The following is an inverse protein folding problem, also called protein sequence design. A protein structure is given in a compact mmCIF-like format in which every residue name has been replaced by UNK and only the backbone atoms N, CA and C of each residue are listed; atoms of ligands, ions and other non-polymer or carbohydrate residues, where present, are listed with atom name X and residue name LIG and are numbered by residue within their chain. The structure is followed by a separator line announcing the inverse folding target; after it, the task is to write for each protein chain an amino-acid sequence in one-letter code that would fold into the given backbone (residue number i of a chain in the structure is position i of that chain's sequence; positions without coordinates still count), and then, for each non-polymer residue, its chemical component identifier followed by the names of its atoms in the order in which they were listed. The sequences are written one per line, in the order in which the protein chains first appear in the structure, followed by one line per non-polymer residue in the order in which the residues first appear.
data_IF_146255853431
#
_entry.id   IF_146255853431
#
_cell.length_a   1.000
_cell.length_b   1.000
_cell.length_c   1.000
_cell.angle_alpha   90.00
_cell.angle_beta   90.00
_cell.angle_gamma   90.00
#
_symmetry.space_group_name_H-M   'P 1'
#
loop_
_entity.id
_entity.type
_entity.pdbx_description
1 polymer ?
#
# COMPACT_ATOMS: atom_id res chain seq x y z
N UNK A 1 18.06 18.41 14.63
CA UNK A 1 17.52 18.24 13.36
C UNK A 1 18.79 17.84 12.07
N UNK A 2 18.67 16.86 11.75
CA UNK A 2 18.99 16.44 10.65
C UNK A 2 18.99 17.13 9.52
N UNK A 3 19.90 17.42 8.17
CA UNK A 3 19.41 17.91 7.15
C UNK A 3 18.34 17.31 6.46
N UNK A 4 17.65 16.26 6.01
CA UNK A 4 16.77 15.76 5.92
C UNK A 4 15.11 16.25 6.48
N UNK A 5 15.29 16.11 7.66
CA UNK A 5 14.22 17.03 9.11
C UNK A 5 13.54 18.40 8.24
N UNK A 6 15.06 19.13 8.12
CA UNK A 6 14.58 20.50 8.07
C UNK A 6 14.04 20.80 6.91
N UNK A 7 14.57 19.60 5.45
CA UNK A 7 14.27 20.29 4.08
C UNK A 7 13.17 19.24 3.98
N UNK A 8 11.94 18.24 4.61
CA UNK A 8 10.77 18.09 4.71
C UNK A 8 9.93 19.30 5.82
N UNK A 9 10.15 19.74 6.19
CA UNK A 9 9.32 20.72 6.91
C UNK A 9 9.43 21.96 5.89
N UNK A 10 10.69 22.65 4.94
CA UNK A 10 10.40 23.16 3.98
C UNK A 10 9.67 22.70 2.76
N UNK A 11 9.42 21.23 2.57
CA UNK A 11 8.78 20.30 1.43
C UNK A 11 9.56 21.14 0.48
N UNK A 12 11.26 21.30 0.39
CA UNK A 12 12.33 21.43 -0.67
C UNK A 12 13.27 20.44 -0.56
N UNK A 13 13.25 19.72 -1.95
CA UNK A 13 13.99 17.98 -1.87
C UNK A 13 14.86 18.77 -2.74
N UNK A 14 16.16 18.50 -2.56
CA UNK A 14 17.34 19.21 -3.56
C UNK A 14 17.23 17.70 -4.33
N UNK A 15 17.21 16.28 -3.57
CA UNK A 15 18.05 15.19 -4.29
C UNK A 15 17.52 13.86 -4.11
N UNK A 16 16.60 13.18 -4.67
CA UNK A 16 16.13 12.20 -4.60
C UNK A 16 17.11 10.87 -3.71
N UNK A 17 18.10 10.96 -4.62
CA UNK A 17 19.27 9.73 -3.98
C UNK A 17 19.88 10.52 -2.87
N UNK A 18 19.96 11.31 -3.04
CA UNK A 18 20.72 11.97 -1.30
C UNK A 18 19.71 11.78 -0.26
N UNK A 19 18.96 11.65 -0.33
CA UNK A 19 17.10 11.24 0.53
C UNK A 19 17.52 9.56 1.26
N UNK A 20 17.09 9.04 0.02
CA UNK A 20 17.70 7.73 -0.02
C UNK A 20 18.99 7.67 0.62
N UNK A 21 19.99 7.84 0.50
CA UNK A 21 21.36 7.60 1.14
C UNK A 21 21.39 7.78 2.36
N UNK A 22 20.51 9.05 2.92
CA UNK A 22 20.37 9.71 4.70
C UNK A 22 19.54 8.38 5.50
N UNK A 23 18.73 8.04 4.57
CA UNK A 23 17.67 7.38 5.07
C UNK A 23 17.90 5.89 5.19
N UNK A 24 19.33 5.69 4.98
CA UNK A 24 20.13 3.97 4.67
C UNK A 24 20.70 4.40 5.65
N UNK A 25 21.68 5.45 6.09
CA UNK A 25 22.78 6.06 6.77
C UNK A 25 22.18 5.85 8.29
N UNK A 26 20.65 6.30 8.83
CA UNK A 26 20.23 6.89 9.52
C UNK A 26 18.85 5.72 10.78
N UNK A 27 18.52 5.00 9.02
CA UNK A 27 17.32 4.21 9.37
C UNK A 27 16.38 5.27 10.09
N UNK A 28 16.10 6.34 9.45
CA UNK A 28 15.10 7.01 10.77
C UNK A 28 13.55 6.69 9.94
N UNK A 29 12.36 7.06 10.31
CA UNK A 29 10.95 7.17 9.94
C UNK A 29 11.27 8.62 9.60
N UNK A 30 10.58 9.16 8.42
CA UNK A 30 10.41 10.87 8.48
C UNK A 30 9.07 11.05 8.51
N UNK A 31 7.55 9.88 8.80
CA UNK A 31 6.47 10.30 8.74
C UNK A 31 5.87 9.98 7.12
N UNK A 32 4.66 10.23 6.72
CA UNK A 32 4.05 9.38 6.13
C UNK A 32 4.99 10.60 4.68
N UNK A 33 5.03 11.81 3.97
CA UNK A 33 5.38 12.28 3.62
C UNK A 33 6.36 11.78 2.61
N UNK A 34 7.25 10.97 3.89
CA UNK A 34 9.22 10.61 2.97
C UNK A 34 8.53 9.53 2.06
N UNK A 35 7.21 8.83 1.87
CA UNK A 35 6.82 7.42 0.75
C UNK A 35 6.27 7.95 -0.14
N UNK A 36 5.84 9.37 0.19
CA UNK A 36 5.20 10.13 -1.38
C UNK A 36 6.50 10.41 -2.14
N UNK A 37 7.36 10.85 -1.77
CA UNK A 37 8.40 11.52 -1.97
C UNK A 37 9.47 9.96 -2.87
N UNK A 38 9.74 8.73 -1.99
CA UNK A 38 9.92 7.84 -2.38
C UNK A 38 9.54 6.79 -3.79
N UNK A 39 8.28 7.22 -3.51
CA UNK A 39 7.49 6.10 -4.25
C UNK A 39 6.80 7.26 -5.63
N UNK A 40 7.34 8.56 -5.69
CA UNK A 40 7.54 9.74 -6.76
C UNK A 40 6.06 9.59 -6.84
N UNK A 41 5.02 10.27 -6.18
CA UNK A 41 3.97 10.26 -6.51
C UNK A 41 3.50 11.89 -6.03
N UNK A 42 4.93 12.30 -5.55
CA UNK A 42 4.58 14.09 -5.44
C UNK A 42 6.31 14.37 -6.07
N UNK A 43 6.34 15.53 -6.63
CA UNK A 43 7.07 16.21 -7.38
C UNK A 43 8.61 16.55 -5.86
N UNK A 44 9.34 16.77 -6.18
CA UNK A 44 10.82 17.24 -5.08
C UNK A 44 10.74 18.82 -4.63
N UNK A 45 9.90 19.47 -5.54
CA UNK A 45 9.74 21.09 -5.88
C UNK A 45 8.60 21.20 -4.85
N UNK A 46 8.47 22.28 -3.83
CA UNK A 46 7.28 22.70 -2.83
C UNK A 46 6.25 23.22 -4.19
N UNK A 47 6.20 24.39 -4.78
CA UNK A 47 5.05 24.55 -5.85
C UNK A 47 4.86 23.33 -6.52
N UNK A 48 5.26 21.77 -6.47
CA UNK A 48 5.04 20.71 -7.37
C UNK A 48 3.88 20.00 -6.03
N UNK A 49 4.45 20.19 -4.81
CA UNK A 49 3.98 19.06 -4.08
C UNK A 49 2.81 19.32 -3.44
N UNK A 50 2.28 20.67 -3.58
CA UNK A 50 0.64 20.79 -2.90
C UNK A 50 -0.37 20.31 -4.08
N UNK A 51 0.02 20.83 -4.78
CA UNK A 51 -0.52 20.90 -6.83
C UNK A 51 -0.48 19.44 -6.43
N UNK A 52 0.22 18.47 -6.49
CA UNK A 52 0.52 17.26 -6.94
C UNK A 52 -0.49 16.00 -6.02
N UNK A 53 -0.43 16.47 -4.39
CA UNK A 53 -1.46 15.84 -3.68
C UNK A 53 -2.95 16.48 -3.74
N UNK A 54 -3.27 17.77 -4.57
CA UNK A 54 -4.71 18.02 -4.82
C UNK A 54 -5.02 17.21 -5.85
N UNK A 55 -4.39 17.08 -7.46
CA UNK A 55 -4.71 16.31 -8.49
C UNK A 55 -4.88 15.02 -7.87
N UNK A 56 -3.88 14.48 -7.37
CA UNK A 56 -4.57 12.39 -6.73
C UNK A 56 -5.59 12.58 -5.91
N UNK A 57 -5.81 13.52 -5.17
CA UNK A 57 -6.95 13.45 -4.58
C UNK A 57 -7.97 13.27 -5.15
N UNK A 58 -8.73 13.99 -6.18
CA UNK A 58 -9.41 14.59 -7.27
C UNK A 58 -9.32 13.23 -8.43
N UNK A 59 -8.07 13.09 -8.79
CA UNK A 59 -8.06 11.77 -9.38
C UNK A 59 -8.73 10.49 -9.18
N UNK A 60 -8.39 10.04 -7.75
CA UNK A 60 -8.79 9.67 -6.96
C UNK A 60 -10.60 8.55 -6.32
N UNK A 61 -10.65 10.30 -6.46
CA UNK A 61 -11.95 10.51 -6.30
C UNK A 61 -12.95 10.49 -7.29
N UNK A 62 -12.68 11.01 -8.52
CA UNK A 62 -13.07 10.58 -9.59
C UNK A 62 -13.09 9.17 -10.43
N UNK A 63 -11.99 8.93 -10.42
CA UNK A 63 -11.49 7.19 -10.68
C UNK A 63 -12.68 6.21 -9.59
N UNK A 64 -12.62 6.24 -8.53
CA UNK A 64 -13.37 5.82 -7.04
C UNK A 64 -14.86 5.80 -7.91
N UNK A 65 -15.45 7.21 -7.55
CA UNK A 65 -17.36 7.41 -7.57
C UNK A 65 -17.38 6.72 -9.10
N UNK A 66 -16.84 7.14 -10.24
CA UNK A 66 -17.16 7.00 -11.50
C UNK A 66 -17.00 5.23 -11.49
N UNK A 67 -16.53 4.54 -11.10
CA UNK A 67 -16.00 2.84 -11.21
C UNK A 67 -17.33 2.08 -10.20
N UNK A 68 -17.22 2.75 -9.38
CA UNK A 68 -18.51 2.34 -8.13
C UNK A 68 -19.95 3.10 -8.18
N UNK A 69 -19.84 3.78 -8.73
CA UNK A 69 -21.61 4.27 -9.24
C UNK A 69 -21.99 3.80 -10.56
N UNK A 70 -20.91 3.42 -11.76
CA UNK A 70 -21.54 2.56 -12.96
C UNK A 70 -21.62 0.80 -12.10
N UNK A 71 -20.90 0.33 -11.43
CA UNK A 71 -21.48 -0.94 -10.79
C UNK A 71 -22.19 -0.87 -9.76
N UNK A 72 -22.78 -0.06 -8.93
CA UNK A 72 -24.30 0.03 -8.54
C UNK A 72 -25.38 0.35 -9.35
N UNK A 73 -25.02 0.80 -10.55
CA UNK A 73 -26.33 1.28 -11.58
C UNK A 73 -26.75 -0.42 -11.88
N UNK A 74 -25.45 -1.02 -12.69
CA UNK A 74 -25.31 -1.99 -13.11
C UNK A 74 -26.16 -3.35 -12.24
N UNK A 75 -25.54 -3.19 -10.80
CA UNK A 75 -26.07 -4.19 -9.79
C UNK A 75 -27.57 -4.06 -9.52
N UNK A 76 -28.27 -2.84 -9.45
CA UNK A 76 -29.80 -2.43 -9.38
C UNK A 76 -30.59 -2.71 -10.73
N UNK A 77 -30.34 -2.44 -11.79
CA UNK A 77 -30.72 -2.92 -12.83
C UNK A 77 -30.83 -4.27 -13.44
N UNK A 78 -29.59 -4.91 -12.90
CA UNK A 78 -30.03 -6.58 -12.84
C UNK A 78 -30.39 -7.45 -11.61
N UNK A 79 -30.16 -6.82 -10.72
CA UNK A 79 -30.75 -7.48 -9.66
C UNK A 79 -32.37 -8.21 -9.46
N UNK A 80 -32.96 -8.04 -10.23
CA UNK A 80 -34.39 -8.78 -10.96
C UNK A 80 -34.08 -9.97 -11.52
N UNK A 81 -33.28 -10.04 -12.59
CA UNK A 81 -33.15 -10.67 -13.06
C UNK A 81 -32.83 -11.87 -12.68
N UNK A 82 -32.60 -13.38 -13.04
CA UNK A 82 -32.56 -14.33 -12.89
C UNK A 82 -31.21 -15.07 -13.12
N UNK A 83 -29.97 -14.35 -14.19
CA UNK A 83 -28.88 -14.30 -14.49
C UNK A 83 -27.75 -13.02 -13.87
N UNK A 84 -28.39 -12.32 -13.01
CA UNK A 84 -27.79 -11.82 -11.76
C UNK A 84 -26.26 -12.10 -11.00
N UNK A 85 -25.18 -11.77 -11.46
CA UNK A 85 -23.94 -12.40 -10.94
C UNK A 85 -24.08 -12.08 -9.73
N UNK A 86 -24.63 -11.42 -9.03
CA UNK A 86 -24.69 -10.90 -7.44
C UNK A 86 -25.55 -11.13 -6.55
N UNK A 87 -26.14 -12.45 -7.24
CA UNK A 87 -27.16 -12.95 -6.32
C UNK A 87 -26.47 -13.52 -4.58
N UNK A 88 -27.31 -12.84 -3.68
CA UNK A 88 -27.08 -13.33 -2.53
C UNK A 88 -25.63 -12.71 -1.38
N UNK A 89 -25.74 -11.88 -0.92
CA UNK A 89 -25.25 -11.28 0.60
C UNK A 89 -24.03 -10.21 0.53
N UNK A 90 -24.35 -9.36 0.85
CA UNK A 90 -23.02 -7.86 1.66
C UNK A 90 -23.47 -6.84 1.16
N UNK A 91 -23.86 -6.42 -0.16
CA UNK A 91 -23.36 -5.49 -0.29
C UNK A 91 -23.98 -3.86 0.47
N UNK A 92 -24.99 -4.06 1.35
CA UNK A 92 -25.48 -3.17 2.15
C UNK A 92 -24.73 -2.98 3.61
N UNK A 93 -24.08 -3.51 3.68
CA UNK A 93 -23.07 -3.61 4.88
C UNK A 93 -21.75 -2.92 4.66
N UNK A 94 -20.89 -3.23 3.22
CA UNK A 94 -19.62 -3.14 3.19
C UNK A 94 -19.17 -2.24 2.33
N UNK A 95 -19.63 -1.49 1.74
CA UNK A 95 -19.73 -0.51 0.58
C UNK A 95 -20.02 1.18 1.41
N UNK A 96 -19.15 1.55 1.39
CA UNK A 96 -19.39 3.37 1.53
C UNK A 96 -18.71 3.86 0.70
N UNK A 97 -20.07 4.53 -0.38
CA UNK A 97 -19.62 5.79 -1.20
C UNK A 97 -19.07 7.26 -0.64
N UNK A 98 -17.92 7.35 -1.18
CA UNK A 98 -17.27 8.36 -0.67
C UNK A 98 -17.77 9.56 -1.69
N UNK A 99 -18.75 9.64 -0.90
CA UNK A 99 -19.73 10.90 -1.80
C UNK A 99 -19.04 12.23 -1.77
N UNK A 100 -18.40 13.21 -2.74
CA UNK A 100 -18.11 14.41 -2.61
C UNK A 100 -19.45 15.32 -2.44
N UNK A 101 -19.03 16.05 -1.16
CA UNK A 101 -19.97 16.69 -0.75
C UNK A 101 -20.52 17.86 -1.85
N UNK A 102 -21.38 18.71 -1.71
CA UNK A 102 -22.51 19.77 -2.65
C UNK A 102 -21.25 20.47 -2.72
N UNK A 103 -20.14 21.39 -1.90
CA UNK A 103 -19.13 22.20 -2.10
C UNK A 103 -17.77 22.07 -2.99
N UNK A 104 -18.18 20.58 -3.35
CA UNK A 104 -16.81 20.13 -3.96
C UNK A 104 -17.18 20.82 -5.53
N UNK A 105 -18.44 20.53 -6.17
CA UNK A 105 -18.32 20.52 -7.89
C UNK A 105 -18.33 21.66 -8.21
N UNK A 106 -18.48 22.87 -7.61
CA UNK A 106 -17.71 24.52 -7.79
C UNK A 106 -16.67 24.26 -7.58
N UNK A 107 -15.40 23.78 -7.26
CA UNK A 107 -14.45 23.63 -6.94
C UNK A 107 -13.82 22.63 -7.80
N UNK A 108 -14.01 21.39 -7.91
CA UNK A 108 -13.92 20.67 -9.80
C UNK A 108 -14.27 21.30 -11.11
N UNK A 109 -15.26 22.44 -11.12
CA UNK A 109 -15.40 22.87 -11.98
C UNK A 109 -14.63 24.05 -12.62
N UNK A 110 -14.16 24.52 -11.33
CA UNK A 110 -12.87 25.83 -11.30
C UNK A 110 -11.56 24.77 -11.09
N UNK A 111 -11.45 23.73 -10.99
CA UNK A 111 -9.96 23.02 -11.06
C UNK A 111 -9.80 22.47 -12.50
N UNK A 112 -10.61 22.64 -13.19
CA UNK A 112 -10.83 22.21 -14.83
C UNK A 112 -11.02 23.45 -15.51
N UNK A 113 -11.28 24.38 -14.93
CA UNK A 113 -11.08 25.87 -15.44
C UNK A 113 -10.08 26.49 -15.13
N UNK A 114 -9.32 26.43 -13.89
CA UNK A 114 -8.21 26.66 -13.65
C UNK A 114 -6.93 26.76 -14.46
N UNK A 115 -6.84 25.34 -14.80
CA UNK A 115 -5.68 24.84 -15.60
C UNK A 115 -5.41 25.85 -16.78
N UNK A 116 -5.86 27.03 -16.74
CA UNK A 116 -4.95 28.02 -17.53
C UNK A 116 -4.66 28.83 -16.62
N UNK A 117 -5.03 29.40 -15.59
CA UNK A 117 -4.01 30.34 -14.67
C UNK A 117 -4.69 30.11 -13.46
N UNK A 118 -3.49 30.37 -12.12
CA UNK A 118 -3.29 31.02 -10.92
C UNK A 118 -3.88 30.24 -9.32
N UNK A 119 -3.36 30.28 -8.67
CA UNK A 119 -3.36 29.92 -7.38
C UNK A 119 -5.01 30.39 -6.88
N UNK A 120 -5.38 29.25 -5.57
CA UNK A 120 -6.29 29.90 -4.27
C UNK A 120 -5.86 28.80 -3.71
N UNK A 121 -5.88 28.75 -2.07
CA UNK A 121 -5.24 27.75 -1.63
C UNK A 121 -6.73 26.80 -1.03
N UNK A 122 -7.13 25.73 -1.03
CA UNK A 122 -8.33 25.03 -0.79
C UNK A 122 -7.67 24.22 0.61
N UNK A 123 -9.03 24.88 1.58
CA UNK A 123 -9.23 24.44 3.00
C UNK A 123 -9.97 23.16 2.93
N UNK A 124 -9.30 22.15 4.08
CA UNK A 124 -10.21 21.03 4.38
C UNK A 124 -11.56 20.80 4.68
N UNK A 125 -11.54 19.02 4.47
CA UNK A 125 -12.78 18.54 3.71
C UNK A 125 -13.63 17.85 5.10
N UNK A 126 -14.87 17.81 4.74
CA UNK A 126 -15.56 17.64 6.05
C UNK A 126 -16.54 16.12 6.00
N UNK A 127 -17.50 15.73 6.81
CA UNK A 127 -17.98 14.56 7.46
C UNK A 127 -18.35 13.11 6.29
N UNK A 128 -18.12 12.32 6.55
CA UNK A 128 -18.42 11.17 6.01
C UNK A 128 -20.01 11.04 6.15
N UNK A 129 -20.72 11.46 4.71
CA UNK A 129 -22.56 11.24 5.23
C UNK A 129 -23.05 9.64 4.30
N UNK A 130 -23.79 9.22 4.86
CA UNK A 130 -24.30 8.31 4.26
C UNK A 130 -25.25 8.36 3.56
N UNK A 131 -25.50 8.04 2.16
CA UNK A 131 -26.15 8.25 0.99
C UNK A 131 -27.06 7.32 0.30
N UNK A 132 -28.60 7.31 0.40
CA UNK A 132 -28.67 5.84 -0.20
C UNK A 132 -28.77 5.40 -1.35
N UNK A 133 -27.79 4.46 -1.38
CA UNK A 133 -26.86 3.56 -2.29
C UNK A 133 -28.20 2.77 -2.83
N UNK A 134 -29.49 2.50 -2.68
CA UNK A 134 -30.58 1.42 -3.15
C UNK A 134 -31.38 2.68 -4.03
N UNK A 135 -31.10 3.96 -4.37
CA UNK A 135 -32.22 4.57 -5.44
C UNK A 135 -31.08 4.73 -6.43
N UNK A 136 -32.10 4.10 -7.82
CA UNK A 136 -31.15 4.22 -8.83
C UNK A 136 -31.51 5.43 -9.54
N UNK A 137 -32.48 6.20 -9.33
CA UNK A 137 -32.55 7.98 -9.48
C UNK A 137 -31.21 8.72 -9.31
N UNK A 138 -31.32 8.86 -7.83
CA UNK A 138 -29.92 9.59 -7.22
C UNK A 138 -28.77 8.74 -8.01
N UNK A 139 -28.81 7.66 -8.18
CA UNK A 139 -27.02 7.02 -8.89
C UNK A 139 -27.16 7.64 -10.11
N UNK A 140 -28.57 7.55 -10.96
CA UNK A 140 -27.93 8.03 -12.16
C UNK A 140 -27.88 9.17 -12.56
N UNK A 141 -28.20 10.13 -11.41
CA UNK A 141 -28.45 11.99 -11.21
C UNK A 141 -26.68 12.11 -10.90
N UNK A 142 -26.07 11.03 -10.15
CA UNK A 142 -24.91 11.78 -9.43
C UNK A 142 -24.04 10.90 -10.47
N UNK A 143 -23.97 10.01 -11.27
CA UNK A 143 -23.44 9.42 -12.75
C UNK A 143 -22.92 10.83 -13.50
N UNK A 144 -24.90 11.41 -14.03
CA UNK A 144 -24.71 12.47 -15.11
C UNK A 144 -24.04 13.82 -14.73
N UNK A 145 -24.26 13.83 -13.26
CA UNK A 145 -23.45 15.17 -12.93
C UNK A 145 -21.86 15.11 -12.47
N UNK A 146 -21.22 13.90 -12.76
CA UNK A 146 -19.78 13.68 -12.72
C UNK A 146 -19.64 13.86 -13.71
N UNK A 147 -20.35 13.45 -14.91
CA UNK A 147 -20.07 13.27 -16.45
C UNK A 147 -20.03 14.73 -17.00
N UNK A 148 -21.02 15.04 -16.52
CA UNK A 148 -21.50 16.91 -17.08
C UNK A 148 -20.03 17.92 -16.24
N UNK A 149 -19.14 17.55 -15.30
CA UNK A 149 -18.95 18.21 -14.43
C UNK A 149 -17.00 18.07 -15.06
N UNK A 150 -17.41 17.40 -16.15
CA UNK A 150 -15.29 16.73 -16.93
C UNK A 150 -16.02 17.45 -18.23
N UNK A 151 -14.84 18.42 -18.41
CA UNK A 151 -15.15 19.01 -19.78
C UNK A 151 -14.32 17.90 -20.83
N UNK A 152 -14.54 18.44 -22.23
CA UNK A 152 -14.83 17.34 -23.04
C UNK A 152 -12.71 17.26 -23.85
N UNK A 153 -12.00 17.73 -22.93
CA UNK A 153 -10.66 18.09 -23.19
C UNK A 153 -10.06 17.11 -22.31
N UNK A 154 -10.47 17.32 -21.09
CA UNK A 154 -10.41 16.04 -19.67
C UNK A 154 -10.55 14.71 -20.20
N UNK A 155 -11.59 14.48 -21.07
CA UNK A 155 -12.41 13.04 -21.36
C UNK A 155 -11.56 12.64 -22.59
N UNK A 156 -10.92 13.71 -23.07
CA UNK A 156 -9.40 12.70 -23.66
C UNK A 156 -7.79 12.03 -23.20
N UNK A 157 -7.81 12.48 -21.93
CA UNK A 157 -6.92 11.89 -21.35
C UNK A 157 -7.28 10.39 -20.88
N UNK A 158 -6.06 10.17 -21.80
CA UNK A 158 -5.94 8.85 -22.35
C UNK A 158 -6.50 7.57 -20.70
N UNK A 159 -6.08 8.12 -19.21
CA UNK A 159 -6.47 7.81 -18.03
C UNK A 159 -7.55 7.93 -18.19
N UNK A 160 -8.74 8.70 -18.21
CA UNK A 160 -9.74 9.21 -17.87
C UNK A 160 -10.52 8.39 -19.19
N UNK A 161 -9.98 8.71 -20.40
CA UNK A 161 -10.58 7.29 -21.14
C UNK A 161 -10.84 5.60 -20.71
N UNK A 162 -9.57 5.74 -19.90
CA UNK A 162 -10.15 4.03 -19.27
C UNK A 162 -10.71 3.95 -18.21
N UNK A 163 -10.79 4.97 -17.71
CA UNK A 163 -12.08 5.09 -16.35
C UNK A 163 -13.47 4.46 -16.72
N UNK A 164 -13.76 5.22 -18.44
CA UNK A 164 -15.19 4.66 -18.82
C UNK A 164 -15.37 3.40 -19.17
N UNK A 165 -14.55 2.60 -20.10
CA UNK A 165 -14.83 1.59 -20.92
C UNK A 165 -15.21 0.46 -20.01
N UNK A 166 -14.99 0.41 -18.69
CA UNK A 166 -15.20 -1.02 -18.06
C UNK A 166 -15.81 -0.35 -16.36
N UNK A 167 -17.03 -0.97 -16.44
CA UNK A 167 -17.89 -1.13 -15.30
C UNK A 167 -16.71 -1.77 -13.74
N UNK A 168 -16.91 -1.42 -12.60
CA UNK A 168 -16.32 -2.01 -12.07
C UNK A 168 -16.82 -4.09 -12.02
N UNK A 169 -15.84 -4.76 -12.41
CA UNK A 169 -16.32 -6.10 -12.63
C UNK A 169 -15.03 -7.31 -12.02
N UNK A 170 -15.57 -7.69 -10.65
CA UNK A 170 -14.26 -8.08 -9.64
C UNK A 170 -15.56 -9.73 -9.40
N UNK A 171 -14.72 -10.59 -9.42
CA UNK A 171 -15.65 -11.71 -9.48
C UNK A 171 -15.59 -12.00 -7.63
N UNK A 172 -17.27 -12.12 -7.51
CA UNK A 172 -17.30 -12.41 -6.08
C UNK A 172 -16.38 -13.27 -5.11
N UNK A 173 -15.76 -14.08 -5.47
CA UNK A 173 -15.11 -15.08 -5.00
C UNK A 173 -13.39 -14.32 -4.35
N UNK A 174 -13.58 -13.23 -5.66
CA UNK A 174 -12.07 -11.75 -4.92
C UNK A 174 -12.79 -11.09 -4.00
N UNK A 175 -13.91 -10.96 -4.11
CA UNK A 175 -15.04 -9.62 -2.49
C UNK A 175 -14.43 -10.42 -1.56
N UNK A 176 -14.89 -11.43 -1.54
CA UNK A 176 -14.97 -12.46 -0.71
C UNK A 176 -13.75 -12.37 0.14
N UNK A 177 -12.78 -12.98 -0.47
CA UNK A 177 -11.03 -13.07 -0.02
C UNK A 177 -10.71 -12.23 0.48
N UNK A 178 -11.12 -10.19 -0.03
CA UNK A 178 -10.75 -8.79 0.65
C UNK A 178 -11.49 -8.74 2.10
N UNK A 179 -13.06 -9.23 1.86
CA UNK A 179 -13.58 -9.02 3.19
C UNK A 179 -12.86 -9.35 3.90
N UNK A 180 -12.59 -11.24 3.59
CA UNK A 180 -11.87 -11.97 4.67
C UNK A 180 -10.19 -11.13 5.71
N UNK A 181 -9.73 -11.35 4.69
CA UNK A 181 -8.27 -10.42 5.10
C UNK A 181 -8.19 -9.48 5.75
N UNK A 182 -9.36 -8.37 5.14
CA UNK A 182 -9.28 -6.95 5.86
C UNK A 182 -9.90 -7.40 7.42
N UNK A 183 -10.49 -8.24 7.51
CA UNK A 183 -11.33 -8.45 9.18
C UNK A 183 -10.05 -9.54 10.05
N UNK A 184 -9.31 -9.86 9.20
CA UNK A 184 -8.09 -10.86 10.13
C UNK A 184 -7.11 -9.42 10.37
N UNK A 185 -6.85 -8.17 9.72
CA UNK A 185 -5.77 -7.40 10.00
C UNK A 185 -6.07 -7.08 11.65
N UNK A 186 -5.08 -6.33 12.19
CA UNK A 186 -4.89 -5.66 13.62
C UNK A 186 -6.23 -4.93 13.85
N UNK A 187 -7.03 -4.80 14.81
CA UNK A 187 -7.88 -3.93 14.93
C UNK A 187 -7.40 -2.73 15.38
N UNK A 188 -6.09 -2.42 15.63
CA UNK A 188 -5.78 -1.26 15.54
C UNK A 188 -5.31 -0.53 14.36
N UNK A 189 -5.56 -1.27 13.32
CA UNK A 189 -4.98 -0.53 12.22
C UNK A 189 -6.31 -0.43 11.44
N UNK A 190 -7.49 -0.92 11.96
CA UNK A 190 -8.54 -0.57 11.15
C UNK A 190 -9.10 0.49 11.91
N UNK A 191 -8.96 1.08 12.50
CA UNK A 191 -9.60 1.86 13.89
C UNK A 191 -8.27 3.20 14.22
N UNK A 192 -8.46 4.82 13.76
CA UNK A 192 -7.91 5.65 14.00
C UNK A 192 -8.35 6.57 14.34
N UNK A 193 -8.19 6.52 15.71
CA UNK A 193 -8.79 8.10 16.69
C UNK A 193 -10.41 8.03 16.67
N UNK A 194 -10.72 6.70 16.79
CA UNK A 194 -12.11 6.52 17.00
C UNK A 194 -12.73 6.66 15.54
N UNK A 195 -12.34 6.50 14.61
CA UNK A 195 -13.19 6.48 13.19
C UNK A 195 -12.65 4.89 12.79
N UNK A 196 -13.54 4.66 12.33
CA UNK A 196 -13.34 2.97 11.51
C UNK A 196 -13.32 3.34 9.94
N UNK A 197 -11.51 2.89 9.67
CA UNK A 197 -11.50 2.79 8.68
C UNK A 197 -11.22 1.73 7.60
N UNK A 198 -12.04 0.97 7.55
CA UNK A 198 -11.89 -0.21 7.22
C UNK A 198 -12.63 -0.25 5.80
N UNK A 199 -13.55 0.45 5.46
CA UNK A 199 -13.97 0.65 3.67
C UNK A 199 -12.66 1.49 2.86
N UNK A 200 -11.91 1.80 3.40
CA UNK A 200 -10.89 2.39 3.02
C UNK A 200 -9.56 1.41 2.13
N UNK A 201 -9.52 0.24 3.07
CA UNK A 201 -8.74 -0.95 2.47
C UNK A 201 -9.57 -1.63 1.54
N UNK A 202 -11.19 -1.59 2.07
CA UNK A 202 -11.41 -1.95 0.99
C UNK A 202 -12.16 -1.88 -0.56
N UNK A 203 -12.02 -1.01 -0.27
CA UNK A 203 -12.10 0.10 -1.77
C UNK A 203 -11.22 0.41 -2.38
N UNK A 204 -9.71 0.87 -1.77
CA UNK A 204 -8.27 0.77 -2.09
C UNK A 204 -8.38 -0.91 -3.11
N UNK A 205 -8.16 -2.28 -2.22
CA UNK A 205 -8.28 -3.26 -3.06
C UNK A 205 -8.98 -4.17 -4.13
N UNK A 206 -9.94 -3.34 -3.68
CA UNK A 206 -11.72 -4.04 -5.21
C UNK A 206 -10.47 -3.10 -6.02
N UNK A 207 -10.45 -1.47 -5.86
CA UNK A 207 -9.97 -0.84 -6.98
C UNK A 207 -9.19 -1.26 -7.85
N UNK A 208 -8.12 -1.00 -7.32
CA UNK A 208 -6.31 -2.29 -7.76
C UNK A 208 -6.83 -3.55 -8.63
N UNK A 209 -7.68 -4.66 -7.71
CA UNK A 209 -8.20 -5.57 -8.55
C UNK A 209 -8.52 -5.48 -9.92
N UNK A 210 -9.47 -4.76 -10.05
CA UNK A 210 -10.43 -4.54 -11.02
C UNK A 210 -9.26 -4.30 -11.96
N UNK A 211 -8.40 -3.36 -11.77
CA UNK A 211 -7.47 -2.13 -12.61
C UNK A 211 -6.19 -3.00 -13.05
N UNK A 212 -6.09 -3.78 -12.19
CA UNK A 212 -4.80 -5.13 -12.88
C UNK A 212 -5.64 -6.63 -13.01
N UNK A 213 -5.81 -6.56 -13.82
CA UNK A 213 -6.96 -8.05 -13.69
C UNK A 213 -5.79 -9.11 -14.08
N UNK A 214 -4.51 -8.79 -14.27
CA UNK A 214 -3.37 -9.69 -14.40
C UNK A 214 -2.77 -10.12 -13.21
N UNK A 215 -2.92 -9.09 -12.02
CA UNK A 215 -2.29 -9.12 -10.82
C UNK A 215 -3.80 -9.72 -10.02
N UNK A 216 -4.79 -9.34 -10.15
CA UNK A 216 -5.95 -9.53 -9.37
C UNK A 216 -5.65 -8.99 -8.32
N UNK A 217 -6.38 -9.89 -6.77
CA UNK A 217 -6.54 -9.91 -5.61
C UNK A 217 -5.15 -11.47 -4.72
N UNK A 218 -4.13 -11.01 -4.23
CA UNK A 218 -3.25 -11.86 -3.48
C UNK A 218 -2.97 -11.78 -2.27
N UNK A 219 -3.21 -13.10 -1.87
CA UNK A 219 -3.06 -12.68 -0.53
C UNK A 219 -1.76 -12.00 0.47
N UNK A 220 -1.81 -11.63 1.20
CA UNK A 220 -1.05 -10.52 1.74
C UNK A 220 -1.05 -9.03 1.26
N UNK A 221 -1.92 -8.74 -0.12
CA UNK A 221 -2.22 -7.48 -0.34
C UNK A 221 -2.89 -6.54 0.57
N UNK A 222 -3.49 -7.06 1.58
CA UNK A 222 -4.07 -6.28 2.87
C UNK A 222 -3.30 -5.72 3.99
N UNK A 223 -2.26 -6.76 4.21
CA UNK A 223 -1.25 -6.51 4.83
C UNK A 223 -0.22 -5.36 4.83
N UNK A 224 -0.14 -5.96 2.83
CA UNK A 224 0.81 -4.08 2.35
C UNK A 224 0.21 -3.00 2.57
N UNK A 225 -1.11 -2.79 2.89
CA UNK A 225 -1.62 -2.13 2.50
C UNK A 225 -1.53 -1.02 3.77
N UNK A 226 -1.58 -1.53 4.58
CA UNK A 226 -2.05 -1.21 6.59
C UNK A 226 -0.64 0.16 6.64
N UNK A 227 0.86 0.51 6.25
CA UNK A 227 1.58 1.50 6.41
C UNK A 227 0.58 2.68 6.40
N UNK A 228 0.19 2.59 4.42
CA UNK A 228 -0.46 3.54 3.84
C UNK A 228 -1.97 4.24 4.79
N UNK A 229 -2.55 3.45 4.94
CA UNK A 229 -3.70 4.03 5.32
C UNK A 229 -3.61 3.69 6.45
N UNK A 230 -2.83 3.56 7.86
CA UNK A 230 -2.81 3.86 9.31
C UNK A 230 -1.58 5.38 9.10
N UNK A 231 -1.04 5.27 8.43
CA UNK A 231 0.01 6.53 8.47
C UNK A 231 -0.19 7.67 7.76
N UNK A 232 -1.22 7.51 6.74
CA UNK A 232 -1.96 8.76 5.79
C UNK A 232 -3.24 9.03 6.63
N UNK A 233 -4.02 8.53 7.55
CA UNK A 233 -4.83 8.69 8.12
C UNK A 233 -4.51 9.31 8.95
N UNK A 234 -3.47 9.35 10.42
CA UNK A 234 -2.84 9.72 11.08
C UNK A 234 -2.55 11.37 10.35
N UNK A 235 -1.76 11.14 9.39
CA UNK A 235 -1.98 12.63 9.14
C UNK A 235 -2.86 13.73 8.40
N UNK A 236 -3.39 12.93 7.63
CA UNK A 236 -5.05 13.59 6.97
C UNK A 236 -6.08 12.84 6.72
N UNK A 237 -7.16 12.27 7.61
CA UNK A 237 -7.86 11.06 7.53
C UNK A 237 -8.84 11.67 5.81
N UNK A 238 -9.02 12.79 5.40
CA UNK A 238 -9.99 13.47 4.52
C UNK A 238 -9.03 13.11 2.89
N UNK A 239 -7.27 12.79 3.18
CA UNK A 239 -7.09 12.49 1.97
C UNK A 239 -6.30 11.24 1.86
N UNK A 240 -6.28 10.57 3.42
CA UNK A 240 -5.70 9.39 3.40
C UNK A 240 -5.73 8.31 2.23
N UNK A 241 -7.04 7.85 1.87
CA UNK A 241 -7.40 7.05 0.90
C UNK A 241 -6.54 7.46 -0.44
N UNK A 242 -6.46 8.45 -0.57
CA UNK A 242 -6.05 8.94 -2.30
C UNK A 242 -4.59 8.67 -1.91
N UNK A 243 -3.82 9.04 -0.78
CA UNK A 243 -2.32 9.08 -0.99
C UNK A 243 -2.07 7.49 -0.94
N UNK A 244 -3.21 7.29 -0.53
CA UNK A 244 -2.78 5.32 0.16
C UNK A 244 -2.68 4.77 -0.76
N UNK A 245 -3.67 5.17 -2.35
CA UNK A 245 -4.34 4.21 -3.79
C UNK A 245 -2.50 4.62 -4.14
N UNK A 246 -2.49 6.20 -4.62
CA UNK A 246 -1.03 6.12 -5.34
C UNK A 246 0.08 5.86 -4.94
N UNK A 247 0.32 5.94 -3.53
CA UNK A 247 1.77 5.00 -3.28
C UNK A 247 1.43 3.61 -2.96
N UNK A 248 0.49 3.10 -2.54
CA UNK A 248 0.29 1.50 -2.86
C UNK A 248 0.63 1.24 -4.30
N UNK A 249 -0.04 1.85 -5.53
CA UNK A 249 0.18 1.72 -6.99
C UNK A 249 1.57 1.28 -7.13
N UNK A 250 2.07 2.38 -7.07
CA UNK A 250 4.00 2.42 -7.20
C UNK A 250 4.43 1.75 -6.23
N UNK A 251 4.63 1.31 -5.31
CA UNK A 251 4.84 -0.04 -4.80
C UNK A 251 4.55 -1.52 -5.22
N UNK A 252 3.43 -1.23 -5.81
CA UNK A 252 3.13 -2.75 -6.34
C UNK A 252 3.72 -2.23 -7.55
N UNK A 253 3.87 -1.60 -8.50
CA UNK A 253 4.75 -1.40 -9.69
C UNK A 253 5.92 -2.20 -9.75
N UNK A 254 6.81 -1.70 -8.36
CA UNK A 254 8.39 -2.54 -7.84
C UNK A 254 7.95 -3.70 -7.44
N UNK A 255 7.07 -4.29 -6.98
CA UNK A 255 6.76 -5.70 -6.04
C UNK A 255 5.86 -6.85 -7.02
N UNK A 256 5.83 -5.98 -7.93
CA UNK A 256 4.30 -7.10 -8.90
C UNK A 256 5.09 -8.22 -9.20
N UNK A 257 5.95 -8.56 -9.38
CA UNK A 257 6.95 -9.94 -9.71
C UNK A 257 6.45 -10.64 -8.72
N UNK A 258 7.08 -9.91 -7.21
CA UNK A 258 7.73 -10.51 -6.08
C UNK A 258 6.24 -11.38 -5.58
N UNK A 259 4.86 -10.58 -5.29
CA UNK A 259 3.57 -11.23 -5.02
C UNK A 259 3.31 -12.09 -6.24
N UNK A 260 3.45 -12.04 -7.68
CA UNK A 260 2.71 -12.85 -8.37
C UNK A 260 2.91 -14.04 -8.62
N UNK A 261 3.52 -15.14 -7.57
CA UNK A 261 3.74 -16.15 -7.90
C UNK A 261 5.51 -16.54 -7.94
N UNK A 262 6.37 -15.39 -7.72
CA UNK A 262 7.74 -15.60 -7.91
C UNK A 262 8.44 -15.95 -6.92
N UNK A 263 6.96 -15.91 -5.23
CA UNK A 263 7.99 -15.97 -4.28
C UNK A 263 8.94 -16.92 -3.79
N UNK A 264 8.44 -18.25 -4.95
CA UNK A 264 9.97 -19.41 -4.88
C UNK A 264 11.04 -19.20 -5.27
N UNK A 265 10.86 -18.14 -6.02
CA UNK A 265 12.47 -17.19 -6.98
C UNK A 265 13.08 -16.25 -5.63
N UNK A 266 12.02 -15.96 -4.90
CA UNK A 266 12.82 -15.13 -3.64
C UNK A 266 13.19 -15.95 -2.33
N UNK A 267 12.21 -17.12 -2.39
CA UNK A 267 13.18 -18.26 -1.17
C UNK A 267 14.39 -18.56 -1.97
N UNK A 268 14.09 -19.35 -3.33
CA UNK A 268 15.74 -19.87 -3.44
C UNK A 268 16.86 -18.79 -3.50
N UNK A 269 16.45 -17.67 -3.64
CA UNK A 269 17.36 -16.05 -4.10
C UNK A 269 18.10 -16.32 -2.26
N UNK A 270 17.25 -16.34 -1.67
CA UNK A 270 17.34 -16.33 0.26
C UNK A 270 18.08 -17.34 0.84
N UNK A 271 18.25 -18.57 0.18
CA UNK A 271 18.57 -20.04 0.47
C UNK A 271 20.18 -19.67 0.09
N UNK A 272 20.07 -19.10 -1.64
CA UNK A 272 21.32 -18.91 -2.04
C UNK A 272 22.36 -18.01 -1.42
N UNK A 273 21.41 -16.67 -0.69
CA UNK A 273 22.36 -15.72 -0.46
C UNK A 273 23.01 -16.41 0.98
N UNK A 274 22.07 -16.82 1.91
CA UNK A 274 22.66 -17.76 3.02
C UNK A 274 23.42 -18.24 2.98
N UNK A 275 23.71 -19.52 1.71
CA UNK A 275 24.80 -20.41 2.11
C UNK A 275 26.11 -19.57 1.80
N UNK A 276 26.08 -18.56 1.27
CA UNK A 276 27.27 -17.50 0.72
C UNK A 276 27.91 -16.68 1.77
N UNK A 277 26.81 -16.63 2.27
CA UNK A 277 27.21 -15.41 3.65
C UNK A 277 27.56 -16.21 5.34
N UNK A 278 26.90 -17.63 5.27
CA UNK A 278 27.01 -18.18 6.26
C UNK A 278 26.60 -19.52 5.96
N UNK A 279 27.94 -20.69 5.28
CA UNK A 279 27.69 -21.83 5.04
C UNK A 279 27.26 -22.55 6.34
N UNK A 280 27.74 -22.23 7.88
CA UNK A 280 27.42 -23.06 8.65
C UNK A 280 25.74 -23.13 9.02
N UNK A 281 25.20 -22.14 9.31
CA UNK A 281 23.66 -22.02 9.46
C UNK A 281 23.09 -22.42 8.08
N UNK A 282 23.27 -22.41 6.81
CA UNK A 282 23.02 -22.75 5.92
C UNK A 282 22.68 -24.53 6.06
N UNK A 283 23.91 -25.05 6.40
CA UNK A 283 24.39 -26.39 6.51
C UNK A 283 23.22 -27.16 7.54
N UNK A 284 23.45 -26.12 8.73
CA UNK A 284 22.40 -26.61 9.98
C UNK A 284 20.90 -26.23 9.22
N UNK A 285 20.29 -25.41 9.46
CA UNK A 285 19.14 -25.47 8.30
C UNK A 285 18.53 -26.43 7.70
N UNK A 286 19.69 -27.30 6.77
CA UNK A 286 19.57 -28.37 5.37
C UNK A 286 19.40 -29.23 6.46
N UNK A 287 20.18 -29.99 7.23
CA UNK A 287 20.30 -31.12 8.24
C UNK A 287 19.39 -31.38 9.05
N UNK A 288 18.79 -30.24 9.53
CA UNK A 288 17.54 -30.00 10.44
C UNK A 288 16.29 -30.37 9.49
N UNK A 289 16.44 -30.56 8.00
CA UNK A 289 15.05 -30.33 7.41
C UNK A 289 14.39 -29.31 7.72
N UNK A 290 14.89 -28.17 8.44
CA UNK A 290 14.35 -26.76 8.29
C UNK A 290 14.09 -25.80 6.78
N UNK A 291 12.93 -26.53 6.12
CA UNK A 291 13.18 -25.60 4.63
C UNK A 291 12.83 -24.03 5.06
N UNK A 292 13.94 -23.15 4.10
CA UNK A 292 13.00 -22.10 4.63
C UNK A 292 11.69 -21.62 3.70
N UNK A 293 11.08 -22.17 2.62
CA UNK A 293 9.71 -21.97 2.36
C UNK A 293 8.71 -22.04 3.55
N UNK A 294 8.69 -22.70 4.50
CA UNK A 294 8.16 -23.23 6.05
C UNK A 294 7.21 -21.81 6.35
N UNK A 295 9.06 -20.38 6.75
CA UNK A 295 8.46 -19.46 7.51
C UNK A 295 8.85 -18.44 6.40
N UNK A 296 9.55 -18.42 5.48
CA UNK A 296 9.85 -17.25 4.65
C UNK A 296 8.72 -16.88 3.32
N UNK A 297 7.65 -17.81 3.18
CA UNK A 297 6.54 -17.41 2.50
C UNK A 297 5.79 -16.11 3.06
N UNK A 298 5.52 -16.14 4.21
CA UNK A 298 4.75 -14.86 4.89
C UNK A 298 5.88 -13.62 4.88
N UNK A 299 6.80 -14.44 4.85
CA UNK A 299 7.77 -12.43 5.30
C UNK A 299 7.66 -11.97 4.14
N UNK A 300 8.07 -12.63 2.67
CA UNK A 300 8.02 -11.89 1.01
C UNK A 300 6.80 -11.38 0.82
N UNK A 301 5.38 -12.29 1.28
CA UNK A 301 4.22 -12.39 0.96
C UNK A 301 3.44 -10.56 1.69
N UNK A 302 4.02 -10.19 3.04
CA UNK A 302 3.16 -9.53 3.70
C UNK A 302 4.68 -8.01 4.19
N UNK A 303 5.74 -8.35 3.45
CA UNK A 303 6.79 -7.67 3.38
C UNK A 303 7.12 -7.34 4.89
N UNK A 304 6.98 -8.03 5.53
CA UNK A 304 7.59 -8.58 7.03
C UNK A 304 6.72 -7.97 7.92
N UNK A 305 5.65 -7.43 7.73
CA UNK A 305 4.92 -6.58 8.63
C UNK A 305 4.23 -7.50 9.65
N UNK A 306 3.88 -8.67 9.43
CA UNK A 306 3.66 -9.78 10.54
C UNK A 306 4.58 -9.95 11.20
N UNK A 307 6.14 -9.85 11.09
CA UNK A 307 7.28 -10.27 12.02
C UNK A 307 7.24 -9.21 13.01
N UNK A 308 7.31 -7.95 13.00
CA UNK A 308 7.85 -6.73 13.57
C UNK A 308 6.31 -6.04 14.13
N UNK A 309 6.53 -5.62 15.71
CA UNK A 309 5.61 -4.07 16.11
C UNK A 309 5.61 -3.43 15.41
N UNK A 310 4.35 -2.82 14.79
CA UNK A 310 3.85 -2.07 13.87
C UNK A 310 4.89 -0.85 13.62
N UNK A 311 4.98 0.00 14.94
CA UNK A 311 5.90 1.00 15.42
C UNK A 311 7.47 1.17 14.60
N UNK A 312 8.09 -0.41 14.91
CA UNK A 312 9.29 -0.66 14.63
C UNK A 312 9.38 -1.04 12.95
N UNK A 313 8.19 -1.33 13.00
CA UNK A 313 8.04 -1.92 11.15
C UNK A 313 8.16 -0.61 10.16
N UNK A 314 7.38 0.40 10.56
CA UNK A 314 7.67 1.72 10.00
C UNK A 314 9.00 2.01 9.22
N UNK A 315 10.64 1.95 10.25
CA UNK A 315 11.84 1.60 9.78
C UNK A 315 11.84 1.41 9.00
N UNK A 316 11.84 0.13 9.18
CA UNK A 316 12.39 -1.39 8.04
C UNK A 316 11.42 -0.74 6.59
N UNK A 317 10.27 -0.43 6.62
CA UNK A 317 9.96 -0.15 5.55
C UNK A 317 10.27 1.01 4.66
N UNK A 318 10.14 2.54 5.58
CA UNK A 318 10.53 3.82 5.22
C UNK A 318 12.23 2.79 4.54
N UNK A 319 13.00 2.25 5.02
CA UNK A 319 14.39 1.70 4.54
C UNK A 319 14.16 1.02 3.53
N UNK A 320 13.47 -0.02 3.16
CA UNK A 320 13.15 -1.31 1.87
C UNK A 320 12.13 -0.02 0.92
N UNK A 321 11.58 1.34 1.18
CA UNK A 321 11.33 1.74 0.00
C UNK A 321 12.40 2.90 -0.43
N UNK A 322 13.78 3.03 0.36
CA UNK A 322 15.08 3.43 -0.60
C UNK A 322 15.59 2.94 -1.22
N UNK A 323 15.52 1.58 -1.04
CA UNK A 323 16.44 0.60 -2.46
C UNK A 323 15.56 1.20 -3.48
N UNK A 324 16.74 1.02 -4.43
CA UNK A 324 16.30 0.28 -6.12
C UNK A 324 15.39 -0.31 -5.97
N UNK A 325 16.29 -1.81 -6.09
CA UNK A 325 15.50 -3.14 -5.95
C UNK A 325 15.33 -3.67 -4.49
N UNK A 326 13.97 -3.73 -4.50
CA UNK A 326 13.37 -4.24 -2.90
C UNK A 326 13.59 -5.67 -2.90
N UNK A 327 13.34 -6.59 -3.89
CA UNK A 327 13.75 -7.77 -3.59
C UNK A 327 15.14 -8.35 -2.91
N UNK A 328 16.06 -7.32 -3.47
CA UNK A 328 17.49 -7.78 -2.96
C UNK A 328 17.45 -7.23 -1.62
N UNK A 329 16.33 -5.95 -1.10
CA UNK A 329 16.82 -6.27 0.60
C UNK A 329 15.78 -6.67 0.86
N UNK A 330 15.00 -7.45 0.92
CA UNK A 330 13.95 -8.56 1.14
C UNK A 330 14.62 -9.71 1.38
N UNK A 331 15.31 -9.89 0.35
CA UNK A 331 16.71 -11.26 0.83
C UNK A 331 17.69 -10.95 2.01
N UNK A 332 18.20 -9.72 1.68
CA UNK A 332 19.27 -9.41 2.37
C UNK A 332 18.91 -9.24 4.11
N UNK A 333 17.48 -8.73 4.19
CA UNK A 333 16.92 -8.35 5.39
C UNK A 333 16.40 -9.91 6.07
N UNK A 334 16.26 -10.53 5.17
CA UNK A 334 15.68 -12.28 5.23
C UNK A 334 16.97 -12.82 5.97
N UNK A 335 18.36 -12.77 5.12
CA UNK A 335 19.84 -13.44 5.97
C UNK A 335 20.08 -12.67 7.15
N UNK A 336 19.86 -11.30 6.96
CA UNK A 336 20.68 -10.72 8.42
C UNK A 336 18.91 -11.15 9.66
N UNK A 337 17.85 -11.47 9.49
CA UNK A 337 16.91 -11.86 10.49
C UNK A 337 17.12 -13.41 10.77
N UNK A 338 17.43 -13.99 9.89
CA UNK A 338 17.93 -15.57 9.87
C UNK A 338 19.53 -15.30 11.15
N UNK A 339 20.19 -15.07 10.74
CA UNK A 339 21.64 -14.66 11.45
C UNK A 339 21.14 -14.01 12.87
N UNK A 340 20.39 -13.26 13.05
CA UNK A 340 19.90 -12.67 14.93
C UNK A 340 19.84 -13.88 15.58
N UNK A 341 19.23 -14.68 15.00
CA UNK A 341 18.36 -15.98 15.27
C UNK A 341 20.02 -17.12 15.47
N UNK A 342 20.70 -16.96 15.11
CA UNK A 342 21.50 -17.89 14.87
C UNK A 342 21.80 -19.02 16.23
N UNK A 343 22.29 -18.39 17.01
CA UNK A 343 22.61 -18.45 18.15
C UNK A 343 21.54 -19.25 18.97
N UNK A 344 20.40 -19.11 19.02
CA UNK A 344 18.97 -19.86 19.47
C UNK A 344 18.59 -20.94 18.16
N UNK A 345 18.97 -20.82 17.06
CA UNK A 345 18.59 -21.85 16.11
C UNK A 345 19.51 -23.11 16.32
N UNK A 346 20.78 -23.32 16.48
CA UNK A 346 21.52 -23.91 16.76
C UNK A 346 21.42 -24.72 17.84
N UNK A 347 20.81 -24.30 18.88
CA UNK A 347 20.86 -24.97 19.83
C UNK A 347 19.25 -26.00 20.28
N UNK A 348 17.97 -25.49 19.23
CA UNK A 348 16.88 -25.92 18.85
C UNK A 348 16.90 -27.22 18.18
N UNK A 349 15.68 -27.69 18.56
CA UNK A 349 15.07 -28.66 17.54
C UNK A 349 14.51 -27.95 16.00
N UNK A 350 13.60 -28.91 15.10
CA UNK A 350 13.20 -28.38 14.70
C UNK A 350 11.75 -27.21 14.64
N UNK A 351 11.17 -28.40 15.82
CA UNK A 351 9.48 -27.44 16.24
C UNK A 351 9.53 -26.54 16.70
N UNK A 352 10.91 -26.03 17.95
CA UNK A 352 11.22 -24.73 18.24
C UNK A 352 11.73 -24.17 17.29
N UNK A 353 12.54 -24.51 16.70
CA UNK A 353 13.23 -23.37 15.08
C UNK A 353 11.65 -22.89 14.09
N UNK A 354 11.06 -24.14 14.04
CA UNK A 354 10.14 -23.22 13.22
C UNK A 354 9.16 -22.50 13.99
N UNK A 355 8.59 -22.63 14.94
CA UNK A 355 7.94 -21.80 16.34
C UNK A 355 8.60 -20.36 15.98
N UNK A 356 10.10 -20.17 16.69
CA UNK A 356 10.68 -19.15 16.57
C UNK A 356 10.51 -18.41 15.10
N UNK A 357 10.67 -19.03 14.27
CA UNK A 357 11.02 -18.28 12.92
C UNK A 357 9.22 -17.91 12.34
N UNK A 358 8.23 -18.35 13.29
CA UNK A 358 6.89 -17.93 12.73
C UNK A 358 6.74 -17.23 13.64
N UNK A 359 7.26 -17.18 14.99
CA UNK A 359 6.50 -16.35 16.03
C UNK A 359 7.61 -15.41 16.31
N UNK A 360 8.07 -14.53 15.49
CA UNK A 360 9.17 -13.53 15.25
C UNK A 360 8.56 -12.28 16.18
N UNK A 361 7.32 -11.55 15.80
CA UNK A 361 6.93 -10.63 16.50
C UNK A 361 6.35 -10.64 17.81
N UNK A 362 6.89 -11.87 18.79
CA UNK A 362 7.16 -12.20 20.12
C UNK A 362 8.49 -11.64 20.70
N UNK A 363 9.37 -11.71 19.70
CA UNK A 363 10.73 -11.42 20.09
C UNK A 363 10.65 -9.43 20.84
N UNK A 364 11.10 -9.43 21.99
CA UNK A 364 11.59 -8.36 22.32
C UNK A 364 11.92 -7.11 21.17
N UNK A 365 11.83 -6.80 20.67
CA UNK A 365 12.14 -5.90 19.72
C UNK A 365 12.66 -4.45 20.17
N UNK A 366 13.50 -4.16 19.97
CA UNK A 366 13.94 -2.40 20.36
C UNK A 366 14.44 -1.98 18.63
N UNK A 367 14.34 -0.61 19.23
CA UNK A 367 15.20 0.26 18.05
C UNK A 367 16.58 -0.08 17.81
N UNK A 368 17.35 0.07 18.70
CA UNK A 368 18.47 -0.47 18.34
C UNK A 368 18.36 -2.24 17.44
N UNK A 369 18.03 -3.02 18.12
CA UNK A 369 17.81 -4.29 17.69
C UNK A 369 17.56 -3.91 15.66
N UNK A 370 16.69 -3.51 15.74
CA UNK A 370 16.17 -3.24 14.18
C UNK A 370 17.15 -2.72 13.39
N UNK A 371 18.12 -1.24 14.31
CA UNK A 371 19.11 -0.94 13.68
C UNK A 371 20.53 -1.99 13.26
N UNK A 372 20.36 -2.55 14.46
CA UNK A 372 21.62 -3.50 14.01
C UNK A 372 20.59 -5.01 12.85
N UNK A 373 19.91 -5.16 12.36
CA UNK A 373 19.47 -5.65 11.43
C UNK A 373 19.64 -5.05 10.36
N UNK A 374 19.15 -3.49 10.00
CA UNK A 374 19.54 -3.01 9.17
C UNK A 374 20.92 -2.37 8.53
N UNK A 375 21.67 -2.16 9.82
CA UNK A 375 23.29 -2.33 9.49
C UNK A 375 23.70 -3.16 8.32
N UNK A 376 23.32 -4.57 9.24
CA UNK A 376 24.14 -6.12 8.93
C UNK A 376 23.05 -6.10 7.26
N UNK A 377 22.05 -5.77 7.05
CA UNK A 377 21.24 -6.02 5.70
C UNK A 377 22.11 -5.02 4.54
N UNK A 378 22.50 -4.09 5.23
CA UNK A 378 23.49 -3.17 4.51
C UNK A 378 24.61 -3.27 3.80
N UNK A 379 25.66 -4.20 5.01
CA UNK A 379 26.43 -4.85 4.96
C UNK A 379 26.65 -5.65 3.79
N UNK A 380 25.62 -6.86 3.93
CA UNK A 380 25.22 -8.08 2.79
C UNK A 380 25.09 -7.45 2.05
N UNK A 381 24.44 -6.76 1.58
CA UNK A 381 23.78 -5.47 0.01
C UNK A 381 24.94 -5.48 -0.18
N UNK A 382 25.61 -4.51 0.23
CA UNK A 382 27.16 -3.74 -0.41
C UNK A 382 27.91 -4.89 -1.05
N UNK A 383 28.64 -6.11 -0.18
CA UNK A 383 29.50 -6.82 -0.26
C UNK A 383 29.07 -7.80 -1.30
N UNK A 384 28.10 -8.23 -1.35
CA UNK A 384 27.24 -9.61 -2.15
C UNK A 384 26.38 -9.16 -3.56
N UNK A 385 25.81 -7.87 -3.39
CA UNK A 385 24.66 -7.27 -4.38
C UNK A 385 25.18 -6.73 -5.55
N UNK A 386 26.42 -5.90 -5.78
CA UNK A 386 26.91 -4.94 -6.28
C UNK A 386 26.15 -4.21 -6.07
N UNK A 387 26.88 -2.77 -6.47
CA UNK A 387 26.79 -1.63 -6.15
C UNK A 387 24.91 -0.57 -5.60
N UNK A 388 24.49 0.36 -4.74
CA UNK A 388 23.59 0.99 -4.43
C UNK A 388 22.59 1.54 -5.73
#
# INVERSE_FOLDING_TARGET
MNELQKSLESKNFCNLQKIKEEIIGDHVYYGPIIWKILLGTVGLKPSNFEKDCVHSDIEYKLLFNYSFINYLIEYFQTADSQESPYKENDISNNYHLIIMDKVEKDKLIEFYSNCSTSNESLKSIGPQISYPIDDLNFLNKLQNNFLSALDQETMKKENIRLIYRHPLQINSKILHQIHIDIKRLNPRSLNIKGVNISHMYYNILVLVSHRRPSLGYIQGMADILVPFIVEFSKENLSTAESSAYFCYLKLLDRIQKYISGLQTDLIFLLNSQLEKIDPDIFSFLKQSKLEIHMFAFRWFNCLYIREFPYELYKKIFTTMLSYEKIGEFLIYFGVSLILKFKPELLKNGFSENIILLQTINEFNWTEESIEELLKSTSVYFKTIGGFL
#
